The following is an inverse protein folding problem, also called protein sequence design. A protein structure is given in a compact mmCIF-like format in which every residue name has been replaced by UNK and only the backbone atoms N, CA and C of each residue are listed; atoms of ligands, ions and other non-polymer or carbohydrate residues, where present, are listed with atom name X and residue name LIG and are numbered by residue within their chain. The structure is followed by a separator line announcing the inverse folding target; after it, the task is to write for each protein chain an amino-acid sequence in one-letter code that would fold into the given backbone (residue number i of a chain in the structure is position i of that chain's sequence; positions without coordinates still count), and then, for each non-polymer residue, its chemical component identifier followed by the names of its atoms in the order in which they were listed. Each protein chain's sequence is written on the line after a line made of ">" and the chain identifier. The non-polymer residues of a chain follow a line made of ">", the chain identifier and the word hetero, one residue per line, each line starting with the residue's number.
data_IF_287256065694
#
_entry.id   IF_287256065694
#
_cell.length_a   1.000
_cell.length_b   1.000
_cell.length_c   1.000
_cell.angle_alpha   90.00
_cell.angle_beta   90.00
_cell.angle_gamma   90.00
#
_symmetry.space_group_name_H-M   'P 1'
#
loop_
_entity.id
_entity.type
_entity.pdbx_description
1 polymer ?
#
# COMPACT_ATOMS: atom_id res chain seq x y z
N UNK A 1 -19.85 -28.59 5.60
CA UNK A 1 -20.18 -27.79 4.62
C UNK A 1 -18.51 -27.20 4.58
N UNK A 2 -17.71 -27.46 3.44
CA UNK A 2 -16.24 -26.81 3.30
C UNK A 2 -16.26 -26.06 1.98
N UNK A 3 -17.12 -25.54 2.18
CA UNK A 3 -17.05 -24.29 0.87
C UNK A 3 -16.66 -22.70 1.12
N UNK A 4 -15.73 -22.53 0.07
CA UNK A 4 -15.11 -21.05 0.73
C UNK A 4 -16.73 -20.08 -0.06
N UNK A 5 -17.22 -19.12 0.78
CA UNK A 5 -18.08 -18.26 0.34
C UNK A 5 -17.62 -17.22 -0.22
N UNK A 6 -16.61 -16.63 0.20
CA UNK A 6 -16.22 -15.21 -0.43
C UNK A 6 -14.78 -15.71 -0.28
N UNK A 7 -14.06 -14.61 -1.13
CA UNK A 7 -12.60 -13.98 -0.53
C UNK A 7 -12.22 -12.81 -0.34
N UNK A 8 -11.38 -12.27 0.40
CA UNK A 8 -11.01 -10.68 0.73
C UNK A 8 -9.94 -10.68 0.56
N UNK A 9 -9.81 -9.01 -0.09
CA UNK A 9 -8.40 -8.93 -0.22
C UNK A 9 -8.85 -7.49 0.59
N UNK A 10 -7.34 -7.45 1.01
CA UNK A 10 -7.14 -5.46 1.28
C UNK A 10 -5.98 -5.05 0.72
N UNK A 11 -6.40 -3.73 -0.15
CA UNK A 11 -5.04 -2.87 -1.19
C UNK A 11 -5.05 -1.60 -0.41
N UNK A 12 -3.70 -1.32 -0.01
CA UNK A 12 -3.03 0.06 0.87
C UNK A 12 -3.31 0.87 -0.75
N UNK A 13 -3.97 1.95 -0.53
CA UNK A 13 -4.03 3.02 -1.54
C UNK A 13 -3.13 4.74 -1.04
N UNK A 14 -2.37 4.90 -2.19
CA UNK A 14 -1.36 6.45 -1.96
C UNK A 14 -2.40 7.39 -1.31
N UNK A 15 -2.19 7.84 -0.21
CA UNK A 15 -2.21 8.78 0.40
C UNK A 15 -2.58 10.33 0.28
N UNK A 16 -1.37 10.41 -0.77
CA UNK A 16 -1.29 11.51 -2.14
C UNK A 16 -2.65 11.56 -2.83
N UNK A 17 -2.82 10.81 -3.22
CA UNK A 17 -4.50 10.08 -4.06
C UNK A 17 -5.52 11.21 -3.16
N UNK A 18 -6.68 12.13 -3.92
CA UNK A 18 -7.50 12.38 -3.47
C UNK A 18 -8.56 11.51 -3.15
N UNK A 19 -9.53 11.85 -2.32
CA UNK A 19 -10.89 10.85 -2.21
C UNK A 19 -11.62 10.06 -3.55
N UNK A 20 -11.85 11.19 -5.13
CA UNK A 20 -12.57 10.89 -5.61
C UNK A 20 -11.16 9.72 -7.01
N UNK A 21 -10.03 10.59 -6.79
CA UNK A 21 -8.86 9.20 -7.47
C UNK A 21 -8.88 7.94 -6.75
N UNK A 22 -9.28 8.12 -5.27
CA UNK A 22 -9.35 6.61 -4.63
C UNK A 22 -10.06 5.84 -4.71
N UNK A 23 -11.37 6.40 -5.21
CA UNK A 23 -12.40 5.50 -5.54
C UNK A 23 -12.21 4.88 -6.87
N UNK A 24 -11.43 6.31 -8.62
CA UNK A 24 -11.25 5.83 -9.50
C UNK A 24 -10.05 4.33 -9.34
N UNK A 25 -8.97 4.60 -8.57
CA UNK A 25 -8.08 3.86 -8.34
C UNK A 25 -8.90 2.23 -8.30
N UNK A 26 -9.62 2.42 -6.95
CA UNK A 26 -9.67 1.42 -6.27
C UNK A 26 -11.19 0.48 -7.01
N UNK A 27 -11.74 1.45 -8.19
CA UNK A 27 -13.25 0.55 -9.49
C UNK A 27 -12.34 -0.25 -10.22
N UNK A 28 -10.62 0.32 -10.80
CA UNK A 28 -9.95 0.20 -11.52
C UNK A 28 -9.32 -1.53 -11.22
N UNK A 29 -8.79 -1.13 -9.91
CA UNK A 29 -8.33 -2.85 -9.55
C UNK A 29 -9.80 -3.57 -9.15
N UNK A 30 -10.86 -3.21 -8.70
CA UNK A 30 -12.00 -4.50 -9.07
C UNK A 30 -12.29 -4.86 -10.37
N UNK A 31 -12.16 -4.25 -11.11
CA UNK A 31 -12.62 -4.49 -12.27
C UNK A 31 -11.13 -5.33 -13.01
N UNK A 32 -9.91 -5.16 -12.60
CA UNK A 32 -9.32 -6.51 -12.75
C UNK A 32 -9.62 -7.15 -12.15
N UNK A 33 -9.66 -7.46 -10.95
CA UNK A 33 -10.24 -9.09 -9.99
C UNK A 33 -11.26 -9.53 -10.18
N UNK A 34 -12.39 -8.99 -10.52
CA UNK A 34 -13.77 -9.38 -10.37
C UNK A 34 -14.20 -9.11 -11.87
N UNK A 35 -14.21 -8.13 -11.94
CA UNK A 35 -15.08 -7.31 -12.98
C UNK A 35 -14.78 -7.69 -14.69
N UNK A 36 -13.61 -8.39 -14.89
CA UNK A 36 -13.52 -9.02 -16.13
C UNK A 36 -14.05 -10.77 -16.08
N UNK A 37 -14.11 -11.07 -14.92
CA UNK A 37 -14.60 -12.17 -14.43
C UNK A 37 -16.69 -12.42 -14.29
N UNK A 38 -17.01 -11.19 -14.31
CA UNK A 38 -18.25 -11.00 -13.50
C UNK A 38 -18.13 -11.95 -12.70
N UNK A 39 -17.38 -11.61 -11.54
CA UNK A 39 -18.00 -12.21 -9.95
C UNK A 39 -18.62 -10.98 -9.48
N UNK A 40 -19.48 -11.60 -8.85
CA UNK A 40 -20.58 -10.51 -7.48
C UNK A 40 -19.66 -10.28 -6.49
N UNK A 41 -19.11 -8.76 -6.39
CA UNK A 41 -18.38 -8.27 -5.22
C UNK A 41 -19.49 -7.12 -4.54
N UNK A 42 -18.40 -6.81 -3.31
CA UNK A 42 -18.88 -5.88 -2.07
C UNK A 42 -17.46 -5.31 -1.75
N UNK A 43 -17.31 -3.94 -1.97
CA UNK A 43 -16.61 -3.54 -1.43
C UNK A 43 -16.62 -2.27 -0.06
N UNK A 44 -15.61 -1.86 0.50
CA UNK A 44 -15.24 -0.63 1.24
C UNK A 44 -13.92 0.44 0.96
N UNK A 45 -13.94 1.29 1.09
CA UNK A 45 -13.04 2.43 1.33
C UNK A 45 -12.73 3.02 2.39
N UNK A 46 -11.88 2.10 3.23
CA UNK A 46 -11.67 3.02 4.48
C UNK A 46 -10.84 3.89 4.96
N UNK A 47 -10.78 5.18 5.44
CA UNK A 47 -9.97 5.97 5.97
C UNK A 47 -9.53 6.38 7.07
N UNK A 48 -8.64 5.59 8.17
CA UNK A 48 -8.62 5.95 9.67
C UNK A 48 -7.29 6.70 9.81
N UNK A 49 -7.05 7.36 10.25
CA UNK A 49 -5.54 7.73 10.69
C UNK A 49 -5.16 6.68 11.57
N UNK A 50 -3.05 6.14 11.35
CA UNK A 50 -2.71 4.88 11.89
C UNK A 50 -2.20 4.71 13.42
N UNK A 51 -2.36 3.95 14.05
CA UNK A 51 -2.67 3.92 15.29
C UNK A 51 -1.20 3.58 15.57
N UNK A 52 -0.39 3.48 14.70
CA UNK A 52 1.35 3.56 15.27
C UNK A 52 2.08 4.93 15.19
N UNK A 53 1.42 5.88 14.42
CA UNK A 53 2.18 7.21 14.80
C UNK A 53 1.10 8.53 15.57
N UNK A 54 -0.30 8.19 15.14
CA UNK A 54 -0.79 8.87 15.13
C UNK A 54 -1.59 10.25 14.21
N UNK A 55 -1.05 10.18 13.45
CA UNK A 55 -0.59 11.14 12.55
C UNK A 55 -0.82 10.77 10.79
N UNK A 56 -0.74 9.51 10.33
CA UNK A 56 -0.65 9.41 9.10
C UNK A 56 -2.23 8.44 9.09
N UNK A 57 -2.72 9.36 7.99
CA UNK A 57 -4.10 8.64 6.85
C UNK A 57 -3.53 7.37 6.09
N UNK A 58 -4.13 6.13 6.90
CA UNK A 58 -3.72 4.77 6.10
C UNK A 58 -5.55 4.37 5.28
N UNK A 59 -5.53 5.22 4.03
CA UNK A 59 -6.32 4.73 3.11
C UNK A 59 -6.32 3.62 2.74
N UNK A 60 -6.98 2.32 2.61
CA UNK A 60 -7.45 1.18 2.07
C UNK A 60 -8.65 0.51 1.40
N UNK A 61 -8.76 -0.12 0.68
CA UNK A 61 -9.45 -0.77 -0.13
C UNK A 61 -9.94 -2.36 0.70
N UNK A 62 -11.12 -2.60 1.34
CA UNK A 62 -11.71 -4.20 1.21
C UNK A 62 -12.47 -4.43 0.17
N UNK A 63 -12.09 -5.60 -0.51
CA UNK A 63 -13.15 -6.00 -1.76
C UNK A 63 -13.16 -7.84 -1.27
N UNK A 64 -14.31 -7.98 -0.91
CA UNK A 64 -14.86 -9.02 -0.77
C UNK A 64 -15.50 -9.54 -1.66
N UNK A 65 -15.22 -10.37 -2.40
CA UNK A 65 -16.05 -11.47 -4.05
C UNK A 65 -16.42 -12.41 -4.01
N UNK A 66 -16.92 -12.80 -4.54
CA UNK A 66 -17.87 -14.34 -5.06
C UNK A 66 -16.73 -14.79 -5.88
N UNK A 67 -16.48 -15.92 -5.86
CA UNK A 67 -15.34 -16.66 -6.82
C UNK A 67 -16.33 -17.79 -8.19
N UNK A 68 -17.96 -17.34 -7.61
CA UNK A 68 -18.60 -18.01 -8.76
C UNK A 68 -18.92 -16.94 -9.51
N UNK A 69 -19.08 -16.81 -11.44
CA UNK A 69 -19.22 -15.92 -11.84
C UNK A 69 -20.44 -15.86 -12.49
N UNK A 70 -21.30 -15.15 -12.74
CA UNK A 70 -22.68 -14.82 -13.63
C UNK A 70 -22.10 -14.65 -14.78
N UNK A 71 -21.24 -15.14 -15.45
CA UNK A 71 -20.89 -14.64 -16.98
C UNK A 71 -21.77 -15.58 -17.74
N UNK A 72 -22.15 -16.58 -17.44
CA UNK A 72 -23.62 -17.37 -18.03
C UNK A 72 -24.99 -17.40 -18.42
N UNK A 73 -24.83 -15.66 -17.99
CA UNK A 73 -26.20 -14.76 -17.79
C UNK A 73 -27.55 -15.85 -17.35
N UNK A 74 -27.09 -17.03 -16.73
CA UNK A 74 -27.91 -17.41 -16.05
C UNK A 74 -28.78 -17.28 -14.72
N UNK A 75 -30.10 -16.77 -14.62
CA UNK A 75 -30.76 -16.42 -13.31
C UNK A 75 -30.72 -17.77 -12.49
N UNK A 76 -30.63 -17.24 -11.39
CA UNK A 76 -30.47 -18.25 -10.58
C UNK A 76 -31.25 -17.91 -9.36
N UNK A 77 -32.03 -18.63 -8.47
CA UNK A 77 -32.37 -18.90 -7.09
C UNK A 77 -31.41 -18.24 -6.34
N UNK A 78 -30.99 -18.14 -4.82
CA UNK A 78 -30.50 -17.79 -3.94
C UNK A 78 -29.90 -19.64 -3.36
N UNK A 79 -31.08 -20.04 -3.39
CA UNK A 79 -30.42 -21.80 -3.10
C UNK A 79 -29.99 -22.78 -4.41
N UNK A 80 -30.31 -22.14 -5.48
CA UNK A 80 -29.29 -22.74 -6.18
C UNK A 80 -28.03 -22.20 -7.03
N UNK A 81 -27.45 -20.91 -6.67
CA UNK A 81 -26.64 -19.90 -6.93
C UNK A 81 -24.79 -21.06 -6.36
N UNK A 82 -25.26 -21.17 -5.13
CA UNK A 82 -24.58 -21.77 -4.41
C UNK A 82 -24.01 -23.22 -4.72
N UNK A 83 -25.04 -23.75 -5.51
CA UNK A 83 -25.07 -26.02 -5.61
C UNK A 83 -23.91 -25.95 -6.41
N UNK A 84 -23.33 -27.45 -6.51
CA UNK A 84 -22.46 -27.73 -7.51
C UNK A 84 -23.14 -27.13 -8.90
N UNK A 85 -22.51 -27.01 -9.66
CA UNK A 85 -22.27 -26.31 -11.46
C UNK A 85 -22.43 -28.12 -11.25
N UNK A 86 -23.28 -27.85 -12.21
CA UNK A 86 -24.01 -28.93 -13.70
C UNK A 86 -23.54 -28.52 -15.49
N UNK A 87 -22.39 -28.91 -15.59
CA UNK A 87 -21.87 -28.49 -16.77
C UNK A 87 -22.57 -29.09 -18.51
N UNK A 88 -23.22 -30.04 -18.28
CA UNK A 88 -24.31 -31.07 -18.96
C UNK A 88 -25.86 -29.42 -19.15
N UNK A 89 -26.57 -29.03 -18.24
CA UNK A 89 -27.41 -28.29 -17.60
C UNK A 89 -26.98 -27.34 -16.87
N UNK A 90 -26.49 -26.28 -17.15
CA UNK A 90 -25.95 -25.29 -16.46
C UNK A 90 -27.10 -24.24 -15.50
N UNK A 91 -28.49 -24.80 -16.19
CA UNK A 91 -29.45 -23.72 -15.60
C UNK A 91 -29.88 -24.70 -14.52
N UNK A 92 -29.77 -26.16 -14.24
CA UNK A 92 -30.07 -26.97 -13.51
C UNK A 92 -29.12 -27.08 -12.06
N UNK A 93 -27.97 -26.56 -12.40
CA UNK A 93 -27.05 -26.44 -11.23
C UNK A 93 -26.29 -24.91 -10.88
N UNK A 94 -25.74 -24.96 -9.87
CA UNK A 94 -25.15 -23.47 -9.31
C UNK A 94 -24.27 -22.85 -10.58
N UNK A 95 -24.14 -21.64 -10.15
CA UNK A 95 -23.18 -20.44 -10.78
C UNK A 95 -21.25 -21.24 -11.44
N UNK A 96 -21.02 -21.18 -11.70
CA UNK A 96 -19.27 -21.95 -12.11
C UNK A 96 -18.53 -21.53 -10.85
N UNK A 97 -17.46 -22.03 -10.63
CA UNK A 97 -16.86 -21.81 -9.97
C UNK A 97 -15.43 -21.36 -10.70
N UNK A 98 -14.83 -20.05 -10.75
CA UNK A 98 -13.98 -19.57 -11.64
C UNK A 98 -12.44 -19.81 -10.56
N UNK A 99 -12.01 -20.96 -10.25
CA UNK A 99 -11.02 -21.04 -8.79
C UNK A 99 -9.26 -20.12 -9.79
N UNK A 100 -8.74 -20.18 -9.23
CA UNK A 100 -7.17 -19.70 -9.81
C UNK A 100 -6.76 -20.77 -10.67
N UNK A 101 -7.17 -21.98 -10.72
CA UNK A 101 -6.90 -23.32 -11.90
C UNK A 101 -7.55 -22.80 -13.25
N UNK A 102 -9.03 -22.73 -12.71
CA UNK A 102 -10.05 -22.62 -13.76
C UNK A 102 -9.52 -21.13 -14.79
N UNK A 103 -8.75 -20.07 -14.30
CA UNK A 103 -8.18 -19.07 -14.67
C UNK A 103 -6.99 -18.76 -15.29
N UNK A 104 -6.15 -20.29 -15.23
CA UNK A 104 -4.80 -20.24 -16.09
C UNK A 104 -3.77 -19.42 -15.15
N UNK A 105 -4.04 -19.18 -13.66
CA UNK A 105 -3.04 -18.61 -12.44
C UNK A 105 -2.18 -19.85 -11.43
N UNK A 106 -3.71 -20.70 -11.18
CA UNK A 106 -3.04 -21.30 -9.95
C UNK A 106 -2.14 -21.06 -9.05
N UNK A 107 -0.90 -21.48 -8.79
CA UNK A 107 -0.24 -21.23 -7.54
C UNK A 107 0.11 -19.66 -7.40
N UNK A 108 0.18 -19.05 -8.99
CA UNK A 108 0.62 -17.47 -9.02
C UNK A 108 -0.31 -16.45 -8.92
N UNK A 109 -1.43 -16.72 -8.17
CA UNK A 109 -2.90 -15.93 -8.36
C UNK A 109 -1.94 -14.73 -7.58
N UNK A 110 -1.75 -15.22 -6.64
CA UNK A 110 -1.31 -13.82 -5.62
C UNK A 110 0.20 -12.98 -6.37
N UNK A 111 0.87 -13.47 -6.71
CA UNK A 111 1.63 -12.45 -7.69
C UNK A 111 0.68 -11.85 -8.72
N UNK A 112 0.38 -12.38 -9.40
CA UNK A 112 -0.46 -12.09 -10.55
C UNK A 112 -1.08 -10.39 -9.87
N UNK A 113 -1.91 -10.76 -8.73
CA UNK A 113 -2.76 -9.69 -7.88
C UNK A 113 -1.85 -8.63 -8.14
N UNK A 114 -1.01 -9.06 -7.07
CA UNK A 114 0.17 -7.65 -6.52
C UNK A 114 1.14 -7.40 -8.14
N UNK A 115 1.18 -8.19 -8.75
CA UNK A 115 1.48 -7.00 -10.02
C UNK A 115 0.25 -5.98 -10.67
N UNK A 116 -0.43 -6.65 -10.92
CA UNK A 116 -1.72 -5.38 -11.19
C UNK A 116 -1.83 -4.49 -10.01
N UNK A 117 -1.76 -4.68 -8.77
CA UNK A 117 -1.97 -3.79 -8.25
C UNK A 117 -0.81 -2.78 -7.66
N UNK A 118 0.09 -3.40 -8.50
CA UNK A 118 1.43 -2.34 -8.30
C UNK A 118 1.57 -1.47 -9.97
N UNK A 119 1.04 -2.04 -10.87
CA UNK A 119 0.60 -1.37 -12.04
C UNK A 119 -0.21 -0.47 -12.48
N UNK A 120 -1.33 -0.37 -11.58
CA UNK A 120 -2.41 0.09 -11.19
C UNK A 120 -2.54 1.60 -10.52
N UNK A 121 -1.36 1.04 -9.53
CA UNK A 121 -0.96 2.42 -8.48
C UNK A 121 -0.18 3.41 -9.37
N UNK A 122 1.01 2.56 -9.69
CA UNK A 122 1.24 2.94 -10.24
C UNK A 122 1.61 4.24 -11.49
N UNK A 123 0.38 4.04 -12.48
CA UNK A 123 -0.26 4.46 -13.29
C UNK A 123 -1.12 5.70 -12.77
N UNK A 124 -1.85 5.68 -12.02
CA UNK A 124 -2.79 6.66 -11.42
C UNK A 124 -1.35 7.97 -10.37
N UNK A 125 -0.44 7.22 -9.78
CA UNK A 125 0.80 7.78 -9.05
C UNK A 125 1.08 9.11 -10.21
N UNK A 126 1.55 8.91 -10.89
CA UNK A 126 1.94 9.19 -12.52
C UNK A 126 1.02 10.26 -12.89
N UNK A 127 0.28 9.94 -13.43
CA UNK A 127 -0.92 11.10 -13.84
C UNK A 127 -1.33 12.19 -12.36
N UNK A 128 -1.47 11.74 -11.37
CA UNK A 128 -1.96 12.65 -10.26
C UNK A 128 -0.96 13.09 -8.77
N UNK A 129 -0.14 11.90 -8.86
CA UNK A 129 0.83 12.44 -7.71
C UNK A 129 2.16 12.43 -7.86
N UNK A 130 2.57 12.10 -8.88
CA UNK A 130 4.09 11.54 -9.18
C UNK A 130 4.98 11.94 -8.43
N UNK A 131 5.17 12.66 -7.70
CA UNK A 131 5.86 13.24 -6.76
C UNK A 131 5.50 13.14 -5.16
N UNK A 132 6.06 12.69 -3.82
CA UNK A 132 5.63 12.56 -2.55
C UNK A 132 7.06 13.72 -1.79
N UNK A 133 6.34 14.18 -0.56
CA UNK A 133 7.37 14.36 0.22
C UNK A 133 8.10 13.63 1.25
N UNK A 134 8.64 13.50 1.81
CA UNK A 134 9.37 12.24 2.40
C UNK A 134 10.22 13.46 3.35
N UNK A 135 10.09 12.39 5.05
CA UNK A 135 11.00 13.25 5.75
C UNK A 135 12.08 12.25 6.31
N UNK A 136 13.38 12.56 5.91
CA UNK A 136 14.45 11.31 6.86
C UNK A 136 15.56 12.14 7.62
N UNK A 137 15.71 11.80 8.98
CA UNK A 137 16.38 12.82 9.86
C UNK A 137 16.15 14.18 10.01
N UNK A 138 15.11 14.49 10.60
CA UNK A 138 14.86 15.98 10.19
C UNK A 138 14.86 16.02 8.71
N UNK A 139 15.41 15.96 7.76
CA UNK A 139 15.49 16.75 5.95
C UNK A 139 14.20 16.16 5.66
N UNK A 140 13.27 17.54 5.05
CA UNK A 140 12.35 17.22 4.23
C UNK A 140 12.68 17.24 2.91
N UNK A 141 12.35 16.35 1.97
CA UNK A 141 12.73 16.40 0.48
C UNK A 141 11.40 16.03 -0.62
N UNK A 142 11.94 16.21 -1.96
CA UNK A 142 10.84 15.49 -2.61
C UNK A 142 11.38 14.65 -3.22
N UNK A 143 10.52 13.53 -3.57
CA UNK A 143 11.13 12.17 -4.39
C UNK A 143 9.78 11.58 -5.12
N UNK A 144 10.33 10.80 -6.49
CA UNK A 144 9.36 10.28 -6.70
C UNK A 144 8.68 9.06 -6.74
N UNK A 145 7.39 9.60 -6.98
CA UNK A 145 6.00 8.67 -6.00
C UNK A 145 5.41 7.34 -6.74
N UNK A 146 6.21 6.14 -6.46
CA UNK A 146 6.25 4.52 -6.72
C UNK A 146 5.82 3.55 -5.54
N UNK A 147 5.32 2.34 -6.24
CA UNK A 147 5.28 1.78 -5.42
C UNK A 147 6.06 0.25 -6.09
N UNK A 148 6.18 -1.26 -4.74
CA UNK A 148 6.63 -2.11 -6.07
C UNK A 148 5.91 -2.97 -5.15
N UNK A 149 5.70 -4.06 -6.04
CA UNK A 149 5.13 -5.27 -5.46
C UNK A 149 6.34 -6.47 -4.74
N UNK A 150 6.80 -5.97 -5.02
CA UNK A 150 8.42 -7.08 -4.81
C UNK A 150 8.45 -7.23 -3.37
N UNK A 151 8.78 -8.29 -2.16
CA UNK A 151 9.28 -8.58 -1.19
C UNK A 151 10.82 -7.80 -0.89
N UNK A 152 11.07 -6.91 0.37
CA UNK A 152 12.17 -7.20 0.18
C UNK A 152 13.00 -7.33 0.13
N UNK A 153 13.29 -9.12 -0.01
CA UNK A 153 14.11 -9.69 -0.41
C UNK A 153 14.27 -9.63 -1.70
N UNK A 154 13.31 -9.52 -2.49
CA UNK A 154 13.17 -9.46 -3.82
C UNK A 154 13.69 -8.31 -4.50
N UNK A 155 13.41 -7.06 -4.02
CA UNK A 155 13.78 -5.79 -4.61
C UNK A 155 14.98 -6.00 -4.15
N UNK A 156 15.72 -6.09 -3.13
CA UNK A 156 17.14 -6.07 -2.83
C UNK A 156 18.13 -6.48 -3.63
N UNK A 157 17.51 -8.04 -3.97
CA UNK A 157 18.43 -8.89 -4.83
C UNK A 157 18.47 -8.26 -6.17
N UNK A 158 17.41 -7.19 -6.31
CA UNK A 158 17.35 -6.66 -8.12
C UNK A 158 17.75 -5.29 -7.45
N UNK A 159 17.61 -4.60 -6.93
CA UNK A 159 18.28 -3.36 -7.08
C UNK A 159 19.66 -3.32 -6.44
N UNK A 160 20.14 -3.84 -5.68
CA UNK A 160 21.58 -4.09 -4.64
C UNK A 160 21.05 -2.76 -3.51
N UNK A 161 19.96 -2.84 -3.05
CA UNK A 161 19.50 -2.51 -1.72
C UNK A 161 19.63 -3.47 -0.12
N UNK A 162 19.66 -2.97 1.11
CA UNK A 162 19.60 -3.62 1.84
C UNK A 162 18.18 -3.14 2.80
N UNK A 163 16.94 -3.17 1.70
CA UNK A 163 15.72 -3.11 2.61
C UNK A 163 15.45 -4.14 3.88
N UNK A 164 15.13 -3.80 5.26
CA UNK A 164 14.40 -5.04 6.21
C UNK A 164 13.21 -4.75 6.45
N UNK A 165 12.66 -6.44 6.76
CA UNK A 165 11.47 -6.45 6.78
C UNK A 165 10.96 -5.79 8.52
N UNK A 166 9.44 -5.14 8.90
CA UNK A 166 9.49 -4.62 9.80
C UNK A 166 8.89 -5.70 11.11
N UNK A 167 8.82 -5.77 12.22
CA UNK A 167 8.02 -6.63 12.95
C UNK A 167 6.75 -6.71 13.15
N UNK A 168 5.98 -7.62 12.86
CA UNK A 168 4.80 -7.79 13.25
C UNK A 168 4.50 -7.69 14.77
N UNK A 169 3.04 -6.62 15.39
CA UNK A 169 2.49 -6.89 16.71
C UNK A 169 1.90 -8.03 16.74
N UNK A 170 2.52 -9.04 17.64
CA UNK A 170 1.41 -10.72 17.51
C UNK A 170 0.25 -9.94 17.93
N UNK A 171 -1.65 -11.03 17.26
CA UNK A 171 -2.78 -10.21 17.69
C UNK A 171 -3.28 -10.40 18.70
N UNK A 172 -2.51 -11.39 19.65
CA UNK A 172 -3.31 -11.48 21.06
C UNK A 172 -2.57 -10.11 21.67
N UNK A 173 -1.93 -9.67 21.62
CA UNK A 173 -1.36 -8.17 22.36
C UNK A 173 -1.96 -6.98 22.29
N UNK A 174 -2.94 -7.11 20.90
CA UNK A 174 -3.04 -5.80 20.49
C UNK A 174 -3.94 -4.64 21.37
N UNK A 175 -5.34 -5.71 22.12
CA UNK A 175 -5.94 -4.91 22.97
C UNK A 175 -5.54 -5.11 24.66
N UNK A 176 -4.25 -5.82 25.12
CA UNK A 176 -3.59 -6.42 25.88
C UNK A 176 -3.99 -4.59 26.63
N UNK A 177 -4.27 -4.74 28.33
CA UNK A 177 -3.99 -3.66 29.30
C UNK A 177 -3.22 -4.07 29.91
N UNK A 178 -2.14 -5.07 29.83
CA UNK A 178 -1.50 -5.31 31.06
C UNK A 178 0.12 -4.52 30.36
N UNK A 179 0.58 -3.41 31.70
CA UNK A 179 1.79 -2.85 31.35
C UNK A 179 2.95 -3.42 30.75
N UNK A 180 3.09 -5.24 31.09
CA UNK A 180 4.50 -5.37 30.53
C UNK A 180 3.88 -5.94 28.91
N UNK A 181 2.96 -6.13 28.59
CA UNK A 181 2.70 -5.82 27.41
C UNK A 181 2.99 -4.86 26.42
N UNK A 182 2.00 -3.92 27.25
CA UNK A 182 2.06 -2.17 26.51
C UNK A 182 3.86 -1.85 26.13
N UNK A 183 4.58 -2.31 27.56
CA UNK A 183 6.01 -1.83 26.85
C UNK A 183 6.39 -2.41 25.89
N UNK A 184 5.94 -3.77 25.75
CA UNK A 184 6.58 -5.03 24.84
C UNK A 184 5.90 -4.21 23.26
N UNK A 185 4.74 -3.64 23.15
CA UNK A 185 4.49 -2.62 22.11
C UNK A 185 4.84 -1.76 21.55
N UNK A 186 5.40 -1.13 22.84
CA UNK A 186 6.12 0.35 22.40
C UNK A 186 6.94 0.33 21.90
N UNK A 187 8.22 -1.25 22.10
CA UNK A 187 9.44 -1.00 22.21
C UNK A 187 9.13 -1.87 20.31
N UNK A 188 8.30 -2.51 20.13
CA UNK A 188 7.96 -2.74 18.74
C UNK A 188 7.87 -1.73 18.08
N UNK A 189 6.85 -1.20 18.49
CA UNK A 189 6.17 -0.01 17.88
C UNK A 189 7.86 1.24 17.32
N UNK A 190 8.72 1.47 18.59
CA UNK A 190 10.17 1.95 18.12
C UNK A 190 11.01 1.30 16.89
N UNK A 191 11.29 -0.03 17.37
CA UNK A 191 11.83 -0.60 16.47
C UNK A 191 11.26 -0.70 14.50
N UNK A 192 10.08 -0.72 14.58
CA UNK A 192 9.14 0.28 13.66
C UNK A 192 9.27 1.40 12.94
N UNK A 193 9.67 2.28 13.59
CA UNK A 193 9.55 3.00 13.25
C UNK A 193 11.76 3.24 12.60
N UNK A 194 12.22 2.86 13.42
CA UNK A 194 13.15 2.93 13.11
C UNK A 194 13.80 2.12 11.19
N UNK A 195 13.48 1.27 11.63
CA UNK A 195 13.43 0.40 9.97
C UNK A 195 12.81 1.19 9.15
N UNK A 196 11.73 1.53 8.99
CA UNK A 196 11.04 2.44 8.12
C UNK A 196 11.62 3.75 7.83
N UNK A 197 12.02 4.14 8.81
CA UNK A 197 13.17 5.40 8.92
C UNK A 197 14.38 4.87 7.70
N UNK A 198 15.42 4.05 8.12
CA UNK A 198 16.49 3.28 7.72
C UNK A 198 16.20 3.15 6.16
N UNK A 199 15.18 2.00 6.49
CA UNK A 199 14.30 1.93 4.95
C UNK A 199 14.77 2.88 3.79
N UNK A 200 13.67 3.85 4.44
CA UNK A 200 13.39 5.25 3.84
C UNK A 200 15.16 5.79 2.94
N UNK A 201 15.60 5.95 4.25
CA UNK A 201 17.20 6.36 3.30
C UNK A 201 17.93 5.50 2.70
N UNK A 202 17.93 4.45 2.73
CA UNK A 202 18.23 3.18 1.63
C UNK A 202 17.91 3.39 0.61
N UNK A 203 17.00 3.92 0.37
CA UNK A 203 16.13 4.19 -0.83
C UNK A 203 16.46 5.42 -1.57
N UNK A 204 16.55 6.12 -0.94
CA UNK A 204 16.57 7.95 -1.30
C UNK A 204 17.82 8.49 -1.11
N UNK A 205 19.30 7.56 -0.57
CA UNK A 205 20.47 7.95 -0.14
C UNK A 205 20.64 9.29 -1.14
N UNK A 206 21.21 9.10 -1.91
CA UNK A 206 21.53 10.26 -2.72
C UNK A 206 20.62 11.65 -2.86
N UNK A 207 19.48 11.62 -2.71
CA UNK A 207 18.44 12.49 -2.84
C UNK A 207 18.83 13.26 -1.45
N UNK A 208 18.58 12.69 -0.49
CA UNK A 208 19.28 13.36 0.92
C UNK A 208 20.66 13.83 1.26
N UNK A 209 21.39 13.01 0.79
CA UNK A 209 22.97 13.88 0.75
C UNK A 209 23.19 15.31 -0.20
N UNK A 210 21.94 15.25 -1.03
CA UNK A 210 22.10 16.35 -1.86
C UNK A 210 21.98 17.60 -0.72
N UNK A 211 20.25 17.28 -0.34
CA UNK A 211 19.50 18.32 0.51
C UNK A 211 20.42 18.44 1.91
N UNK A 212 20.91 17.40 2.37
CA UNK A 212 21.91 17.78 3.34
C UNK A 212 23.06 18.98 3.04
N UNK A 213 23.46 18.38 2.22
CA UNK A 213 24.59 19.53 1.43
C UNK A 213 24.26 20.98 1.46
N UNK A 214 23.16 21.03 0.76
CA UNK A 214 22.76 22.47 0.30
C UNK A 214 22.20 22.58 1.58
N UNK A 215 21.42 22.47 2.60
CA UNK A 215 21.14 22.83 4.22
C UNK A 215 22.74 23.49 4.66
N UNK A 216 23.43 23.06 4.60
CA UNK A 216 25.31 22.80 5.43
C UNK A 216 25.15 24.32 4.73
N UNK A 217 25.01 24.26 3.54
CA UNK A 217 25.59 25.48 2.81
C UNK A 217 24.96 26.63 2.87
N UNK A 218 23.87 26.66 3.27
CA UNK A 218 22.88 27.76 3.39
C UNK A 218 23.17 27.99 5.15
N UNK A 219 23.54 27.24 5.60
CA UNK A 219 23.76 27.42 7.41
C UNK A 219 25.35 28.07 7.37
N UNK A 220 25.97 27.95 6.53
CA UNK A 220 27.57 28.39 6.02
C UNK A 220 27.35 29.83 5.52
N UNK A 221 26.70 29.69 4.83
CA UNK A 221 26.50 31.17 3.93
C UNK A 221 25.84 32.39 5.04
N UNK A 222 24.63 31.96 5.94
CA UNK A 222 24.00 32.95 6.79
C UNK A 222 24.95 32.88 7.83
N UNK A 223 26.02 32.44 8.17
CA UNK A 223 26.50 32.54 9.35
C UNK A 223 27.96 33.42 9.18
N UNK A 224 28.07 33.92 7.85
CA UNK A 224 29.48 34.26 7.09
C UNK A 224 29.03 35.84 6.88
N UNK A 225 27.11 36.11 6.73
CA UNK A 225 26.29 37.42 6.44
C UNK A 225 26.58 38.13 8.04
N UNK A 226 26.41 36.81 8.87
CA UNK A 226 25.82 37.10 10.54
C UNK A 226 27.12 37.58 10.68
N UNK A 227 28.71 37.22 10.39
CA UNK A 227 29.82 37.54 11.16
C UNK A 227 30.31 38.57 10.15
N UNK A 228 29.95 39.17 9.66
CA UNK A 228 30.78 40.52 8.77
C UNK A 228 30.15 41.41 9.11
N UNK A 229 31.08 42.61 9.45
CA UNK A 229 30.96 43.55 10.56
C UNK A 229 29.91 44.54 9.98
N UNK A 230 29.07 45.02 10.13
CA UNK A 230 28.33 46.12 9.37
C UNK A 230 29.70 47.22 9.41
N UNK A 231 29.66 48.05 7.98
CA UNK A 231 30.38 48.84 8.11
C UNK A 231 29.51 50.32 8.49
N UNK A 232 30.03 50.71 9.91
CA UNK A 232 29.79 52.14 9.85
C UNK A 232 30.39 52.65 8.81
N UNK A 233 29.65 52.87 7.72
CA UNK A 233 29.97 54.02 6.67
C UNK A 233 29.32 55.36 7.88
N UNK A 234 30.16 56.43 8.82
CA UNK A 234 30.09 57.45 8.90
C UNK A 234 31.68 57.58 8.49
N UNK A 235 31.41 58.40 7.68
CA UNK A 235 32.01 59.75 7.28
C UNK A 235 32.00 60.44 6.33
N UNK A 236 31.32 61.44 5.90
CA UNK A 236 31.66 62.68 5.27
C UNK A 236 30.25 63.85 5.28
#
# INVERSE_FOLDING_TARGET
>A
MKGRTSTHITVALPKELNYMQRIDLSNQLIYEFCGQYQMPYSFAIHNHVSTLDGRYEQPHLHLLYSERSIYDGIERTPELYFQRHCPKNPERGGAKKLTADVIGLGRHQINHYRKITENVINKFLKEYAPIKEVEIYGIKFHVENKVSCLSNEDYNQKNGTNLKDVPQIPRHYLHSKDPNIQEKIQMVRQTVKEIREANLYELHQAEYQLELSRKNQYQYENNDIVQKPKSNDFDF
#
